data_IF_978741475111
#
_entry.id   IF_978741475111
#
_cell.length_a   1.000
_cell.length_b   1.000
_cell.length_c   1.000
_cell.angle_alpha   90.00
_cell.angle_beta   90.00
_cell.angle_gamma   90.00
#
_symmetry.space_group_name_H-M   'P 1'
#
loop_
_entity.id
_entity.type
_entity.pdbx_description
1 polymer ?
#
# COMPACT_ATOMS: atom_id res chain seq x y z
N UNK A 1 28.30 35.09 7.90
CA UNK A 1 28.29 33.44 7.10
C UNK A 1 27.20 32.86 6.74
N UNK A 2 27.12 32.80 5.87
CA UNK A 2 25.14 32.46 5.74
C UNK A 2 25.54 30.29 6.06
N UNK A 3 24.16 30.23 6.52
CA UNK A 3 23.50 28.74 7.21
C UNK A 3 23.35 27.96 5.90
N UNK A 4 23.65 26.26 5.98
CA UNK A 4 23.48 25.50 5.32
C UNK A 4 22.42 24.66 5.47
N UNK A 5 21.51 25.16 5.28
CA UNK A 5 20.24 24.79 5.15
C UNK A 5 19.78 23.64 3.67
N UNK A 6 20.01 22.71 4.13
CA UNK A 6 20.35 21.61 3.02
C UNK A 6 19.59 19.96 3.54
N UNK A 7 18.55 19.95 4.92
CA UNK A 7 17.85 19.11 4.86
C UNK A 7 16.69 18.81 3.85
N UNK A 8 16.47 17.59 3.30
CA UNK A 8 15.63 17.51 2.29
C UNK A 8 13.87 17.44 2.90
N UNK A 9 13.45 19.05 2.34
CA UNK A 9 12.13 19.51 3.05
C UNK A 9 11.29 18.27 2.61
N UNK A 10 10.61 17.17 3.52
CA UNK A 10 9.85 16.34 3.85
C UNK A 10 8.26 17.01 2.70
N UNK A 11 8.49 16.78 1.35
CA UNK A 11 7.44 17.16 0.63
C UNK A 11 5.95 16.65 1.18
N UNK A 12 5.08 18.12 1.22
CA UNK A 12 3.86 18.58 0.89
C UNK A 12 3.12 17.18 1.72
N UNK A 13 1.93 18.48 2.50
CA UNK A 13 0.98 17.51 2.79
C UNK A 13 0.13 16.83 1.58
N UNK A 14 -0.48 15.59 1.25
CA UNK A 14 -0.57 14.78 0.29
C UNK A 14 -2.26 15.42 -0.02
N UNK A 15 -2.63 16.39 -1.07
CA UNK A 15 -3.67 16.89 -1.39
C UNK A 15 -4.85 15.83 -0.90
N UNK A 16 -5.85 15.81 0.16
CA UNK A 16 -6.75 15.34 0.54
C UNK A 16 -7.14 13.92 -0.20
N UNK A 17 -6.31 13.09 -0.01
CA UNK A 17 -6.16 11.82 -0.61
C UNK A 17 -7.51 10.41 -0.43
N UNK A 18 -8.15 10.71 -1.50
CA UNK A 18 -9.53 9.95 -0.86
C UNK A 18 -9.77 9.24 -2.40
N UNK A 19 -9.87 7.82 -1.39
CA UNK A 19 -10.49 7.06 -2.50
C UNK A 19 -11.29 6.96 -2.97
N UNK A 20 -12.15 6.74 -4.20
CA UNK A 20 -13.80 6.72 -4.66
C UNK A 20 -14.24 5.80 -4.03
N UNK A 21 -15.43 6.65 -3.08
CA UNK A 21 -16.41 5.78 -2.49
C UNK A 21 -17.48 4.54 -3.24
N UNK A 22 -17.58 5.12 -4.86
CA UNK A 22 -18.66 4.07 -4.98
C UNK A 22 -17.43 3.14 -5.66
N UNK A 23 -16.36 2.77 -5.82
CA UNK A 23 -15.83 1.66 -5.81
C UNK A 23 -15.57 0.67 -5.12
N UNK A 24 -14.95 1.35 -3.82
CA UNK A 24 -15.00 0.89 -2.55
C UNK A 24 -16.36 -0.04 -2.18
N UNK A 25 -17.59 0.35 -2.22
CA UNK A 25 -19.19 0.26 -2.12
C UNK A 25 -18.94 -1.04 -2.80
N UNK A 26 -18.36 -0.73 -4.60
CA UNK A 26 -18.84 -1.94 -5.55
C UNK A 26 -18.05 -3.21 -4.96
N UNK A 27 -16.57 -2.65 -4.64
CA UNK A 27 -15.79 -4.27 -4.10
C UNK A 27 -16.23 -4.98 -2.70
N UNK A 28 -16.75 -4.33 -2.26
CA UNK A 28 -17.36 -4.51 -1.07
C UNK A 28 -18.70 -5.48 -1.52
N UNK A 29 -19.44 -5.37 -2.47
CA UNK A 29 -20.57 -6.41 -2.83
C UNK A 29 -20.02 -7.31 -4.29
N UNK A 30 -19.31 -7.42 -4.20
CA UNK A 30 -18.49 -8.56 -4.71
C UNK A 30 -18.59 -9.97 -3.56
N UNK A 31 -18.65 -9.82 -2.74
CA UNK A 31 -19.07 -10.75 -1.33
C UNK A 31 -20.54 -10.62 -1.34
N UNK A 32 -21.16 -12.22 -2.07
CA UNK A 32 -22.72 -12.22 -1.55
C UNK A 32 -23.06 -12.46 -0.82
N UNK A 33 -22.21 -12.57 0.55
CA UNK A 33 -23.79 -11.70 1.59
C UNK A 33 -23.82 -10.77 1.99
N UNK A 34 -22.55 -9.57 1.36
CA UNK A 34 -23.10 -8.25 1.54
C UNK A 34 -24.48 -7.76 1.14
N UNK A 35 -25.35 -7.52 2.27
CA UNK A 35 -26.79 -7.04 1.58
C UNK A 35 -26.14 -5.10 1.87
N UNK A 36 -26.98 -4.31 2.69
CA UNK A 36 -26.49 -2.50 2.35
C UNK A 36 -25.67 -2.13 3.14
N UNK A 37 -25.00 -1.32 2.85
CA UNK A 37 -23.82 -0.66 2.76
C UNK A 37 -24.07 0.46 3.84
N UNK A 38 -23.92 0.61 4.85
CA UNK A 38 -24.14 1.89 5.55
C UNK A 38 -23.10 3.16 4.88
N UNK A 39 -23.62 4.13 4.81
CA UNK A 39 -22.66 5.63 4.15
C UNK A 39 -21.34 5.61 5.26
N UNK A 40 -21.12 5.12 6.76
CA UNK A 40 -20.32 5.34 7.76
C UNK A 40 -19.41 4.44 7.21
N UNK A 41 -19.93 3.29 6.95
CA UNK A 41 -18.87 2.10 6.96
C UNK A 41 -18.21 1.92 5.26
N UNK A 42 -19.23 3.04 4.82
CA UNK A 42 -18.19 2.85 3.08
C UNK A 42 -17.17 4.06 3.46
N UNK A 43 -17.21 4.69 3.97
CA UNK A 43 -16.26 5.85 4.21
C UNK A 43 -14.72 5.48 5.35
N UNK A 44 -15.67 4.95 6.50
CA UNK A 44 -14.11 4.62 7.06
C UNK A 44 -13.10 3.01 6.24
N UNK A 45 -14.07 2.33 6.02
CA UNK A 45 -13.34 1.28 4.82
C UNK A 45 -12.09 2.70 4.20
N UNK A 46 -12.37 3.11 3.26
CA UNK A 46 -11.97 4.43 2.46
C UNK A 46 -10.40 4.75 3.37
N UNK A 47 -10.89 5.42 4.85
CA UNK A 47 -9.65 5.44 4.88
C UNK A 47 -8.40 4.34 6.02
N UNK A 48 -9.20 3.35 6.49
CA UNK A 48 -8.39 2.15 6.47
C UNK A 48 -7.60 1.41 5.11
N UNK A 49 -8.03 1.20 4.24
CA UNK A 49 -7.47 1.46 2.92
C UNK A 49 -6.53 2.32 2.75
N UNK A 50 -6.79 3.82 2.68
CA UNK A 50 -5.43 4.10 2.72
C UNK A 50 -4.44 4.31 3.32
N UNK A 51 -5.03 4.14 4.56
CA UNK A 51 -3.65 3.63 6.03
C UNK A 51 -3.01 2.20 5.58
N UNK A 52 -3.63 1.26 5.16
CA UNK A 52 -3.23 0.18 4.83
C UNK A 52 -2.20 0.44 4.05
N UNK A 53 -2.42 0.74 2.40
CA UNK A 53 -1.34 1.73 1.49
C UNK A 53 -0.16 2.17 2.11
N UNK A 54 -0.69 3.41 2.92
CA UNK A 54 0.73 4.08 3.72
C UNK A 54 1.77 3.37 4.67
N UNK A 55 0.78 2.30 5.09
CA UNK A 55 2.24 1.63 6.12
C UNK A 55 2.68 0.58 5.12
N UNK A 56 1.46 -0.31 4.36
CA UNK A 56 2.47 -1.26 3.28
C UNK A 56 3.46 -0.67 2.30
N UNK A 57 3.17 0.39 2.07
CA UNK A 57 4.53 1.05 1.27
C UNK A 57 5.68 1.43 1.92
N UNK A 58 5.04 1.96 3.41
CA UNK A 58 6.21 2.10 4.26
C UNK A 58 7.63 0.80 4.81
N UNK A 59 6.30 0.15 5.01
CA UNK A 59 7.56 -1.24 5.07
C UNK A 59 8.17 -2.04 3.95
N UNK A 60 7.53 -1.66 2.81
CA UNK A 60 8.18 -2.28 1.74
C UNK A 60 9.45 -0.89 1.42
N UNK A 61 9.23 0.16 1.97
CA UNK A 61 10.95 1.09 1.76
C UNK A 61 11.52 0.83 2.55
N UNK A 62 11.10 0.61 3.81
CA UNK A 62 12.19 -0.35 4.60
C UNK A 62 13.01 -1.36 4.49
N UNK A 63 12.18 -2.06 3.79
CA UNK A 63 13.00 -3.78 3.36
C UNK A 63 13.52 -2.93 2.16
N UNK A 64 13.60 -2.52 1.21
CA UNK A 64 14.74 -1.78 -0.03
C UNK A 64 15.59 -1.38 0.79
N UNK A 65 15.66 -0.35 1.92
CA UNK A 65 16.81 0.23 2.10
C UNK A 65 17.67 -0.98 2.98
N UNK A 66 17.16 -2.24 3.09
CA UNK A 66 17.71 -3.37 3.56
C UNK A 66 18.99 -4.16 2.47
N UNK A 67 18.51 -3.85 1.10
CA UNK A 67 18.74 -4.67 0.59
C UNK A 67 19.77 -3.48 -0.62
N UNK A 68 19.90 -2.24 -0.74
CA UNK A 68 20.91 -1.46 -1.43
C UNK A 68 20.87 0.29 0.18
N UNK A 69 22.28 0.21 -0.25
CA UNK A 69 22.98 1.25 0.53
C UNK A 69 22.57 2.67 -0.94
N UNK A 70 21.33 3.59 -0.96
CA UNK A 70 21.25 4.39 -1.58
C UNK A 70 19.86 4.84 -1.86
N UNK A 71 19.38 5.67 -3.06
CA UNK A 71 18.42 6.01 -2.93
C UNK A 71 17.46 4.74 -3.41
N UNK A 72 16.02 4.73 -2.56
CA UNK A 72 15.61 3.60 -1.98
C UNK A 72 14.45 3.44 -3.46
N UNK A 73 14.77 1.97 -3.68
CA UNK A 73 13.27 1.91 -5.35
C UNK A 73 13.17 0.33 -4.79
N UNK A 74 11.85 0.83 -4.49
CA UNK A 74 10.52 -0.15 -4.17
C UNK A 74 10.84 -1.40 -5.50
N UNK A 75 10.88 -2.20 -5.41
CA UNK A 75 10.94 -3.58 -5.83
C UNK A 75 10.02 -4.76 -5.83
N UNK A 76 9.38 -5.63 -6.61
CA UNK A 76 8.46 -6.24 -6.46
C UNK A 76 8.72 -7.48 -5.21
N UNK A 77 9.76 -7.84 -5.56
CA UNK A 77 10.64 -8.49 -4.32
C UNK A 77 10.38 -7.87 -2.81
N UNK A 78 10.94 -6.83 -2.87
CA UNK A 78 10.56 -5.99 -1.56
C UNK A 78 9.11 -6.06 -0.96
N UNK A 79 7.95 -5.84 -1.89
CA UNK A 79 6.78 -6.60 -1.68
C UNK A 79 6.75 -7.17 -1.03
N UNK A 80 7.26 -8.83 -2.07
CA UNK A 80 6.36 -10.14 -1.60
C UNK A 80 7.53 -10.68 -0.11
N UNK A 81 8.51 -9.92 0.09
CA UNK A 81 9.50 -10.12 1.35
C UNK A 81 8.92 -9.58 2.36
N UNK A 82 8.41 -8.48 2.03
CA UNK A 82 7.50 -7.58 2.94
C UNK A 82 6.26 -8.66 3.87
N UNK A 83 5.76 -9.22 2.78
CA UNK A 83 4.08 -10.17 3.07
C UNK A 83 4.64 -10.92 3.89
N UNK A 84 6.09 -11.81 2.92
CA UNK A 84 6.36 -13.36 3.71
C UNK A 84 7.22 -12.92 5.06
N UNK A 85 7.25 -11.76 5.61
CA UNK A 85 7.43 -11.34 7.30
C UNK A 85 6.80 -10.95 8.07
N UNK A 86 5.51 -10.61 7.27
CA UNK A 86 4.16 -10.24 8.39
C UNK A 86 2.89 -10.86 8.28
N UNK A 87 2.88 -11.82 9.20
CA UNK A 87 1.95 -12.83 9.43
C UNK A 87 0.18 -11.80 9.24
N UNK A 88 0.52 -10.75 9.56
CA UNK A 88 -1.10 -10.32 9.25
C UNK A 88 -1.20 -9.61 7.77
N UNK A 89 -0.46 -9.78 7.26
CA UNK A 89 -0.27 -9.64 5.92
C UNK A 89 -0.78 -10.87 5.00
N UNK A 90 -0.81 -12.50 5.90
CA UNK A 90 -0.51 -13.54 5.20
C UNK A 90 -2.00 -13.39 4.13
N UNK A 91 -3.07 -12.55 4.67
CA UNK A 91 -4.07 -12.58 3.31
C UNK A 91 -3.64 -12.34 2.11
N UNK A 92 -2.81 -11.66 1.92
CA UNK A 92 -2.19 -11.51 0.50
C UNK A 92 -1.13 -12.58 -0.42
N UNK A 93 -0.99 -13.63 -0.13
CA UNK A 93 0.08 -14.58 -0.32
C UNK A 93 -0.24 -15.05 -1.29
N UNK A 94 -1.66 -15.65 -1.86
CA UNK A 94 -2.05 -16.09 -2.64
C UNK A 94 -1.92 -14.62 -3.82
N UNK A 95 -2.35 -13.54 -3.87
CA UNK A 95 -2.07 -12.43 -4.75
C UNK A 95 -0.56 -12.00 -5.14
N UNK A 96 0.37 -12.45 -4.20
CA UNK A 96 1.79 -12.26 -4.85
C UNK A 96 2.44 -13.35 -5.34
N UNK A 97 2.05 -14.48 -4.85
CA UNK A 97 2.74 -15.73 -5.79
C UNK A 97 1.73 -16.49 -7.00
N UNK A 98 0.37 -15.62 -7.09
CA UNK A 98 -0.26 -16.09 -8.06
C UNK A 98 -0.45 -14.65 -9.53
N UNK A 99 -1.63 -13.90 -9.46
CA UNK A 99 -1.50 -12.62 -10.37
C UNK A 99 -0.70 -11.91 -10.77
N UNK A 100 0.02 -11.49 -9.32
CA UNK A 100 1.31 -10.48 -9.65
C UNK A 100 2.60 -11.43 -9.62
N UNK A 101 2.95 -12.71 -9.54
CA UNK A 101 4.06 -13.40 -10.03
C UNK A 101 4.16 -13.64 -11.46
N UNK A 102 2.86 -13.52 -11.95
CA UNK A 102 2.64 -13.45 -13.41
C UNK A 102 3.16 -12.55 -13.94
N UNK A 103 3.36 -11.34 -13.72
CA UNK A 103 3.25 -10.35 -14.24
C UNK A 103 5.16 -9.64 -14.18
N UNK A 104 5.65 -10.29 -12.82
CA UNK A 104 7.49 -10.30 -13.18
C UNK A 104 7.92 -11.20 -13.96
N UNK A 105 7.34 -12.31 -14.16
CA UNK A 105 8.01 -13.71 -15.39
C UNK A 105 7.88 -12.94 -16.84
N UNK A 106 7.31 -12.08 -17.02
CA UNK A 106 7.34 -11.36 -18.74
C UNK A 106 6.11 -11.72 -19.44
N UNK A 107 5.27 -11.03 -19.49
CA UNK A 107 4.38 -11.76 -20.74
C UNK A 107 5.19 -11.07 -22.27
#
# INVERSE_FOLDING_TARGET
GSQNENAPKRRGSTPNLSLPLGRIKHLMKQDEDIGKIASNANAFMGKVALRFLEELSSKCVEESGRREKGPQKVTLDDLITTIGKDQRLDFLQDIVHGPLAELNDGG
#
